data_IF_042644234527
#
_entry.id   IF_042644234527
#
_cell.length_a   1.000
_cell.length_b   1.000
_cell.length_c   1.000
_cell.angle_alpha   90.00
_cell.angle_beta   90.00
_cell.angle_gamma   90.00
#
_symmetry.space_group_name_H-M   'P 1'
#
loop_
_entity.id
_entity.type
_entity.pdbx_description
1 polymer ?
#
# COMPACT_ATOMS: atom_id res chain seq x y z
N UNK A 1 -19.11 30.00 6.35
CA UNK A 1 -17.43 30.13 6.57
C UNK A 1 -17.60 28.57 6.98
N UNK A 2 -17.40 27.89 6.81
CA UNK A 2 -17.22 26.19 7.37
C UNK A 2 -15.42 25.83 6.37
N UNK A 3 -14.64 25.88 7.09
CA UNK A 3 -13.20 25.39 6.65
C UNK A 3 -13.62 23.57 6.62
N UNK A 4 -13.67 22.86 5.84
CA UNK A 4 -13.65 21.40 6.16
C UNK A 4 -12.83 20.96 6.01
N UNK A 5 -11.72 20.62 7.01
CA UNK A 5 -10.77 20.41 7.11
C UNK A 5 -10.31 19.33 7.03
N UNK A 6 -11.38 18.78 6.41
CA UNK A 6 -10.82 17.27 5.70
C UNK A 6 -10.54 17.10 4.24
N UNK A 7 -8.67 16.79 4.49
CA UNK A 7 -8.08 16.43 3.18
C UNK A 7 -8.76 15.40 2.89
N UNK A 8 -10.04 15.67 1.74
CA UNK A 8 -10.39 15.01 0.70
C UNK A 8 -9.34 14.28 0.01
N UNK A 9 -8.59 12.98 0.43
CA UNK A 9 -7.12 12.86 0.10
C UNK A 9 -7.11 12.96 -1.83
N UNK A 10 -6.02 12.95 -2.39
CA UNK A 10 -5.89 13.28 -3.77
C UNK A 10 -6.18 12.33 -4.52
N UNK A 11 -7.21 12.42 -4.91
CA UNK A 11 -7.65 11.12 -6.03
C UNK A 11 -6.45 10.76 -7.20
N UNK A 12 -6.08 9.96 -7.38
CA UNK A 12 -5.09 9.50 -8.00
C UNK A 12 -5.61 9.74 -9.72
N UNK A 13 -5.48 10.98 -10.42
CA UNK A 13 -6.27 11.01 -11.56
C UNK A 13 -7.52 10.99 -11.78
N UNK A 14 -7.80 12.09 -10.55
CA UNK A 14 -9.80 12.47 -10.49
C UNK A 14 -10.53 11.48 -10.62
N UNK A 15 -10.68 10.30 -9.94
CA UNK A 15 -11.64 9.44 -9.06
C UNK A 15 -11.42 8.32 -10.27
N UNK A 16 -10.52 7.97 -10.50
CA UNK A 16 -10.12 6.72 -11.59
C UNK A 16 -9.76 5.76 -10.52
N UNK A 17 -9.64 5.59 -9.64
CA UNK A 17 -9.19 4.66 -8.83
C UNK A 17 -9.51 4.35 -7.87
N UNK A 18 -10.39 3.08 -7.39
CA UNK A 18 -10.88 2.97 -6.12
C UNK A 18 -9.68 2.86 -5.49
N UNK A 19 -9.25 3.37 -3.80
CA UNK A 19 -8.83 2.69 -3.09
C UNK A 19 -9.35 1.02 -2.44
N UNK A 20 -7.64 0.31 -2.34
CA UNK A 20 -8.11 -1.04 -1.39
C UNK A 20 -8.39 -0.71 -0.30
N UNK A 21 -9.98 -0.35 0.24
CA UNK A 21 -10.26 -0.45 1.66
C UNK A 21 -10.31 -1.73 2.70
N UNK A 22 -10.55 -2.84 1.62
CA UNK A 22 -10.87 -3.95 2.08
C UNK A 22 -9.24 -4.50 3.17
N UNK A 23 -8.16 -4.48 1.98
CA UNK A 23 -6.96 -5.15 2.13
C UNK A 23 -5.78 -4.13 3.22
N UNK A 24 -6.08 -2.74 2.90
CA UNK A 24 -5.49 -1.63 3.83
C UNK A 24 -6.35 -1.27 4.91
N UNK A 25 -6.12 -1.89 6.36
CA UNK A 25 -5.96 -0.83 7.73
C UNK A 25 -5.67 0.15 8.15
N UNK A 26 -6.07 1.36 7.90
CA UNK A 26 -4.92 2.77 8.43
C UNK A 26 -5.36 2.18 9.84
N UNK A 27 -4.83 3.47 10.47
CA UNK A 27 -3.99 3.00 12.36
C UNK A 27 -5.16 3.81 12.89
N UNK A 28 -6.15 4.07 12.31
CA UNK A 28 -6.74 5.20 12.71
C UNK A 28 -8.33 4.95 12.55
N UNK A 29 -8.21 3.73 11.53
CA UNK A 29 -9.78 3.31 11.30
C UNK A 29 -11.15 3.58 11.78
N UNK A 30 -10.46 2.96 13.90
CA UNK A 30 -11.70 2.91 14.42
C UNK A 30 -11.89 4.24 15.13
N UNK A 31 -11.15 5.41 14.92
CA UNK A 31 -11.27 6.23 15.56
C UNK A 31 -12.69 7.40 15.80
N UNK A 32 -13.49 7.30 16.62
CA UNK A 32 -14.95 8.13 16.69
C UNK A 32 -14.47 9.35 16.85
N UNK A 33 -15.40 10.03 16.20
CA UNK A 33 -15.46 11.49 15.54
C UNK A 33 -14.59 12.54 16.70
N UNK A 34 -14.87 11.78 18.02
CA UNK A 34 -14.21 12.57 18.95
C UNK A 34 -12.76 12.53 19.68
N UNK A 35 -12.13 11.81 18.67
CA UNK A 35 -10.54 11.53 19.35
C UNK A 35 -9.51 12.06 17.66
N UNK A 36 -10.49 12.24 16.79
CA UNK A 36 -9.19 13.21 15.72
C UNK A 36 -8.75 14.46 16.00
N UNK A 37 -8.76 14.98 17.71
CA UNK A 37 -8.48 16.17 17.72
C UNK A 37 -7.10 16.39 17.94
N UNK A 38 -6.30 17.28 16.97
CA UNK A 38 -4.67 17.03 16.59
C UNK A 38 -4.14 17.94 18.29
N UNK A 39 -5.03 17.61 19.44
CA UNK A 39 -4.52 18.24 20.66
C UNK A 39 -4.74 16.74 21.78
N UNK A 40 -4.49 15.74 21.62
CA UNK A 40 -4.01 14.52 22.20
C UNK A 40 -2.59 13.74 21.56
N UNK A 41 -1.83 14.70 22.11
CA UNK A 41 -0.63 13.80 21.93
C UNK A 41 -0.15 12.80 23.40
N UNK A 42 -1.58 12.09 23.85
CA UNK A 42 -1.43 11.50 24.18
C UNK A 42 -1.59 9.66 23.27
N UNK A 43 -1.66 9.36 22.26
CA UNK A 43 -1.49 8.24 21.88
C UNK A 43 0.06 7.65 21.73
N UNK A 44 0.47 7.95 23.05
CA UNK A 44 2.03 7.14 23.07
C UNK A 44 2.11 5.88 23.27
N UNK A 45 1.07 5.06 23.10
CA UNK A 45 0.93 3.88 23.30
C UNK A 45 -0.08 3.18 21.82
N UNK A 46 -0.33 3.57 21.01
CA UNK A 46 -1.08 3.46 20.16
C UNK A 46 -0.21 3.19 18.95
N UNK A 47 0.09 1.90 18.26
CA UNK A 47 0.37 1.94 16.98
C UNK A 47 0.19 2.62 15.68
N UNK A 48 0.82 3.48 15.23
CA UNK A 48 0.51 4.41 14.28
C UNK A 48 0.71 3.29 12.87
N UNK A 49 1.34 1.52 13.16
CA UNK A 49 1.85 1.05 11.45
C UNK A 49 0.33 0.73 11.02
N UNK A 50 0.36 0.32 9.37
CA UNK A 50 -0.29 0.44 8.42
C UNK A 50 -0.47 -1.27 8.42
N UNK A 51 -1.73 -1.84 8.94
CA UNK A 51 -1.70 -3.22 8.35
C UNK A 51 -2.09 -3.26 7.00
N UNK A 52 -1.65 -4.12 6.38
CA UNK A 52 -2.20 -4.55 4.98
C UNK A 52 -1.77 -5.77 4.63
N UNK A 53 -2.48 -6.42 3.24
CA UNK A 53 -1.79 -7.51 2.64
C UNK A 53 -1.24 -7.18 1.64
N UNK A 54 0.42 -8.51 1.91
CA UNK A 54 1.08 -7.98 0.84
C UNK A 54 1.29 -9.38 -0.25
N UNK A 55 1.83 -9.15 -0.65
CA UNK A 55 1.63 -10.39 -1.75
C UNK A 55 3.21 -10.18 -2.73
N UNK A 56 3.66 -11.88 -2.89
CA UNK A 56 4.74 -11.54 -3.84
C UNK A 56 4.99 -11.29 -5.14
N UNK A 57 5.59 -10.96 -5.98
CA UNK A 57 5.40 -10.47 -7.33
C UNK A 57 6.87 -10.41 -8.25
N UNK A 58 6.85 -10.61 -9.30
CA UNK A 58 7.52 -11.32 -10.32
C UNK A 58 7.74 -10.31 -11.57
N UNK A 59 8.67 -9.34 -11.49
CA UNK A 59 8.21 -8.31 -13.07
C UNK A 59 9.17 -8.94 -13.95
N UNK A 60 9.33 -9.21 -15.30
CA UNK A 60 10.78 -9.85 -15.92
C UNK A 60 11.46 -9.09 -16.18
N UNK A 61 12.79 -9.24 -16.07
CA UNK A 61 13.85 -8.00 -15.96
C UNK A 61 13.42 -7.08 -17.33
N UNK A 62 13.26 -7.58 -18.38
CA UNK A 62 12.65 -6.76 -19.60
C UNK A 62 11.66 -6.34 -20.08
N UNK A 63 10.47 -6.19 -19.03
CA UNK A 63 9.45 -5.96 -18.88
C UNK A 63 9.39 -4.18 -19.21
N UNK A 64 9.02 -3.96 -19.86
CA UNK A 64 8.97 -1.96 -20.52
C UNK A 64 8.31 -1.11 -19.20
N UNK A 65 8.84 -0.28 -19.40
CA UNK A 65 8.41 0.50 -18.19
C UNK A 65 7.02 1.39 -18.27
N UNK A 66 6.32 1.27 -19.41
CA UNK A 66 5.13 1.36 -19.70
C UNK A 66 4.03 0.46 -19.46
N UNK A 67 4.87 -0.63 -19.08
CA UNK A 67 3.83 -1.72 -18.38
C UNK A 67 4.06 -2.43 -17.07
N UNK A 68 4.92 -1.93 -16.60
CA UNK A 68 5.14 -1.65 -15.19
C UNK A 68 6.10 -1.28 -15.15
N UNK A 69 5.92 -0.47 -13.89
CA UNK A 69 6.72 0.47 -13.18
C UNK A 69 7.14 0.92 -11.51
N UNK A 70 8.64 0.50 -10.90
CA UNK A 70 9.02 0.61 -9.46
C UNK A 70 10.11 1.82 -9.76
N UNK A 71 9.53 2.31 -8.51
CA UNK A 71 10.44 3.57 -8.21
C UNK A 71 10.91 2.48 -6.53
N UNK A 72 12.35 2.42 -6.77
CA UNK A 72 12.78 2.41 -5.17
C UNK A 72 13.64 3.44 -4.62
N UNK A 73 12.97 3.64 -3.71
CA UNK A 73 13.20 4.82 -2.26
C UNK A 73 15.10 4.15 -2.43
N UNK A 74 15.40 3.27 -1.79
CA UNK A 74 16.77 2.57 -2.14
C UNK A 74 17.44 1.88 -2.99
N UNK A 75 19.03 1.96 -3.25
CA UNK A 75 19.61 0.92 -4.02
C UNK A 75 19.67 -0.48 -4.38
N UNK A 76 19.40 -0.68 -2.94
CA UNK A 76 19.56 -2.38 -1.98
C UNK A 76 18.39 -2.89 -2.45
N UNK A 77 17.93 -3.74 -3.04
CA UNK A 77 16.62 -4.62 -2.98
C UNK A 77 16.43 -5.69 -2.80
N UNK A 78 16.14 -5.99 -1.03
CA UNK A 78 15.97 -7.47 -0.63
C UNK A 78 15.16 -7.55 -1.16
N UNK A 79 15.10 -8.98 -0.28
CA UNK A 79 13.46 -9.91 -0.72
C UNK A 79 12.31 -8.94 -0.45
N UNK A 80 11.51 -8.21 -1.40
CA UNK A 80 10.36 -7.43 -1.08
C UNK A 80 9.03 -8.15 -1.47
N UNK A 81 7.93 -7.69 -1.28
CA UNK A 81 6.96 -7.57 -1.21
C UNK A 81 5.76 -6.13 -1.52
N UNK A 82 5.03 -6.30 -2.42
CA UNK A 82 3.89 -5.64 -2.65
C UNK A 82 2.70 -5.49 -2.12
N UNK A 83 2.01 -4.38 -1.47
CA UNK A 83 1.26 -4.14 -1.05
C UNK A 83 0.18 -2.85 -2.08
N UNK A 84 -1.21 -3.42 -2.67
CA UNK A 84 -2.19 -2.81 -3.53
C UNK A 84 -2.41 -1.85 -2.80
N UNK A 85 -2.42 -0.85 -2.97
CA UNK A 85 -3.24 0.39 -2.23
C UNK A 85 -4.58 0.81 -3.44
N UNK A 86 -4.13 0.79 -4.69
CA UNK A 86 -5.55 1.03 -5.60
C UNK A 86 -5.74 0.42 -6.71
N UNK A 87 -6.28 0.28 -7.66
CA UNK A 87 -6.23 -0.81 -8.58
C UNK A 87 -6.95 0.02 -9.65
N UNK A 88 -6.69 0.17 -10.99
CA UNK A 88 -6.82 1.07 -12.11
C UNK A 88 -8.43 1.00 -12.35
N UNK A 89 -9.33 2.02 -12.35
CA UNK A 89 -10.93 1.82 -12.49
C UNK A 89 -11.53 1.44 -13.95
N UNK A 90 -10.36 1.19 -15.01
CA UNK A 90 -10.33 1.04 -16.39
C UNK A 90 -11.17 -0.21 -16.43
N UNK A 91 -12.12 -0.46 -17.26
CA UNK A 91 -12.71 -2.15 -17.48
C UNK A 91 -11.64 -2.64 -18.89
N UNK A 92 -10.28 -3.26 -18.18
CA UNK A 92 -10.00 -4.14 -18.91
C UNK A 92 -10.34 -5.52 -19.22
N UNK A 93 -10.62 -6.05 -19.94
CA UNK A 93 -11.30 -7.31 -20.12
C UNK A 93 -11.10 -8.10 -19.34
N UNK A 94 -9.94 -8.22 -19.04
CA UNK A 94 -8.79 -8.96 -18.65
C UNK A 94 -8.24 -8.56 -17.14
N UNK A 95 -9.16 -8.82 -16.15
CA UNK A 95 -8.38 -8.93 -14.93
C UNK A 95 -6.70 -8.67 -14.61
N UNK A 96 -5.92 -9.71 -15.41
CA UNK A 96 -4.49 -9.91 -15.37
C UNK A 96 -3.78 -8.32 -15.61
N UNK A 97 -4.98 -7.88 -16.56
CA UNK A 97 -4.13 -6.78 -17.29
C UNK A 97 -4.33 -5.58 -16.78
N UNK A 98 -4.90 -5.21 -15.43
CA UNK A 98 -5.38 -4.22 -14.57
C UNK A 98 -3.90 -3.37 -13.57
N UNK A 99 -3.63 -2.38 -13.96
CA UNK A 99 -3.31 -1.93 -13.34
C UNK A 99 -3.54 -1.76 -11.62
N UNK A 100 -2.04 -2.29 -11.27
CA UNK A 100 -2.27 -2.17 -9.54
C UNK A 100 -0.93 -0.98 -9.00
N UNK A 101 -1.75 -0.12 -8.42
CA UNK A 101 -1.10 1.05 -7.73
C UNK A 101 -0.59 0.22 -6.34
N UNK A 102 0.78 0.47 -6.27
CA UNK A 102 1.40 -0.40 -5.16
C UNK A 102 2.59 0.07 -3.95
N UNK A 103 2.41 0.17 -2.86
CA UNK A 103 3.53 -0.01 -2.03
C UNK A 103 4.59 -1.38 -2.16
N UNK A 104 5.99 -0.74 -2.41
CA UNK A 104 6.73 -2.26 -2.46
C UNK A 104 7.04 -2.21 -0.87
N UNK A 105 7.29 -2.82 -0.09
CA UNK A 105 7.72 -2.98 1.29
C UNK A 105 8.66 -4.33 1.57
N UNK A 106 9.68 -3.96 2.43
CA UNK A 106 10.86 -5.25 2.90
C UNK A 106 10.57 -5.32 4.12
N UNK A 107 10.71 -6.66 4.74
CA UNK A 107 11.32 -7.14 5.91
C UNK A 107 12.35 -6.00 6.88
N UNK A 108 11.57 -5.72 8.10
CA UNK A 108 12.76 -5.01 8.85
C UNK A 108 13.64 -6.52 9.05
N UNK A 109 14.81 -6.61 9.43
CA UNK A 109 15.16 -7.37 10.31
C UNK A 109 15.10 -6.85 11.58
N UNK A 110 14.03 -7.69 12.49
CA UNK A 110 13.61 -7.44 13.82
C UNK A 110 14.54 -8.74 14.77
N UNK A 111 14.62 -7.33 15.91
CA UNK A 111 15.38 -8.52 17.15
C UNK A 111 14.35 -9.17 17.44
N UNK A 112 13.17 -9.27 17.71
CA UNK A 112 12.11 -9.57 18.72
C UNK A 112 10.65 -10.13 18.65
N UNK A 113 10.87 -11.26 17.24
CA UNK A 113 10.08 -11.85 17.02
C UNK A 113 8.69 -11.84 16.19
N UNK A 114 8.89 -10.51 15.66
CA UNK A 114 7.34 -9.90 15.32
C UNK A 114 7.93 -8.88 14.04
N UNK A 115 8.01 -9.41 12.26
CA UNK A 115 8.44 -8.85 10.95
C UNK A 115 7.61 -7.82 11.19
N UNK A 116 8.21 -6.88 11.36
CA UNK A 116 7.97 -5.60 10.64
C UNK A 116 8.19 -5.53 9.79
N UNK A 117 7.42 -4.09 8.43
CA UNK A 117 7.87 -3.94 6.91
C UNK A 117 8.49 -2.42 7.33
N UNK A 118 8.89 -2.27 6.20
CA UNK A 118 9.28 -0.80 5.91
C UNK A 118 9.21 -0.52 4.70
N UNK A 119 8.54 0.75 4.02
CA UNK A 119 8.73 0.92 2.37
C UNK A 119 9.77 0.89 2.07
N UNK A 120 10.17 0.56 1.28
CA UNK A 120 11.38 0.66 0.15
C UNK A 120 10.99 1.39 -0.92
N UNK A 121 9.67 1.41 -1.89
CA UNK A 121 9.58 1.90 -3.08
C UNK A 121 8.07 2.13 -3.37
N UNK A 122 7.94 2.70 -4.42
CA UNK A 122 6.11 2.89 -5.06
C UNK A 122 6.08 2.09 -6.46
N UNK A 123 4.82 2.55 -6.71
CA UNK A 123 4.56 2.21 -8.56
C UNK A 123 3.73 1.39 -8.75
N UNK A 124 3.48 1.27 -9.88
CA UNK A 124 2.39 0.20 -10.46
C UNK A 124 2.84 -1.09 -11.23
N UNK A 125 2.45 -1.97 -11.36
CA UNK A 125 2.13 -3.33 -11.42
C UNK A 125 0.83 -4.00 -11.74
N UNK A 126 0.79 -4.76 -13.53
CA UNK A 126 -0.04 -5.81 -13.89
C UNK A 126 -0.30 -6.42 -12.63
N UNK A 127 -1.84 -7.35 -12.86
CA UNK A 127 -2.27 -8.15 -11.84
C UNK A 127 -1.54 -9.19 -11.90
N UNK A 128 -1.30 -9.70 -13.57
CA UNK A 128 -0.37 -10.92 -13.84
C UNK A 128 1.24 -10.84 -13.69
N UNK A 129 1.09 -10.19 -13.01
CA UNK A 129 2.85 -10.32 -12.13
C UNK A 129 2.68 -10.16 -10.73
N UNK A 130 1.40 -10.05 -10.36
CA UNK A 130 1.24 -10.55 -8.75
C UNK A 130 0.77 -11.60 -8.45
N UNK A 131 1.22 -12.32 -7.46
CA UNK A 131 0.50 -13.83 -7.03
C UNK A 131 -0.48 -13.38 -6.17
N UNK A 132 -1.76 -12.90 -6.76
CA UNK A 132 -3.06 -12.83 -6.33
C UNK A 132 -3.59 -14.36 -5.92
N UNK A 133 -3.39 -15.71 -6.33
CA UNK A 133 -3.75 -16.57 -5.79
C UNK A 133 -3.06 -17.49 -4.68
N UNK A 134 -1.86 -16.87 -4.62
CA UNK A 134 -1.38 -17.68 -3.25
C UNK A 134 -1.21 -16.76 -1.82
N UNK A 135 -0.93 -17.39 -0.99
CA UNK A 135 -0.70 -17.05 0.34
C UNK A 135 -0.72 -15.41 0.61
N UNK A 136 -1.38 -14.32 0.64
CA UNK A 136 -0.80 -13.22 0.93
C UNK A 136 -0.25 -13.12 2.45
N UNK A 137 0.56 -12.32 3.23
CA UNK A 137 0.74 -11.96 4.16
C UNK A 137 0.51 -11.00 4.83
N UNK A 138 -0.14 -10.79 5.79
CA UNK A 138 -0.66 -9.40 6.68
C UNK A 138 0.54 -9.06 7.41
N UNK A 139 0.82 -7.96 6.93
CA UNK A 139 2.16 -7.11 7.26
C UNK A 139 1.50 -5.90 8.51
N UNK A 140 2.29 -5.79 9.57
CA UNK A 140 2.46 -4.12 9.54
C UNK A 140 3.85 -3.47 9.23
N UNK A 141 3.39 -1.73 8.51
CA UNK A 141 3.87 -1.12 7.95
C UNK A 141 4.52 -0.14 8.86
N UNK A 142 5.71 -0.09 9.28
CA UNK A 142 6.33 1.14 10.18
C UNK A 142 6.96 2.60 8.84
#
# INVERSE_FOLDING_TARGET
MAFDGAISFIEPGGGHVPWNDTGVKLPFANLTSYQTSWLRTSCQNDSVAVQAEAFDFDIPANTSKSEAYIYYDDSTIGPAKCVIIGTDKHIANDTSMKKHYVLIVKPLSDVLGTTSYERCGVGYIPGKYIRLDDLSVFVSIE
#
